data_IF_218362505083
#
_entry.id   IF_218362505083
#
_cell.length_a   1.000
_cell.length_b   1.000
_cell.length_c   1.000
_cell.angle_alpha   90.00
_cell.angle_beta   90.00
_cell.angle_gamma   90.00
#
_symmetry.space_group_name_H-M   'P 1'
#
loop_
_entity.id
_entity.type
_entity.pdbx_description
1 polymer ?
#
# COMPACT_ATOMS: atom_id res chain seq x y z
N UNK A 1 15.01 6.59 18.98
CA UNK A 1 14.47 6.56 17.46
C UNK A 1 15.41 7.33 16.98
N UNK A 2 15.72 7.12 15.44
CA UNK A 2 16.44 7.69 14.54
C UNK A 2 15.56 8.40 13.66
N UNK A 3 16.40 10.15 13.09
CA UNK A 3 15.78 10.92 12.26
C UNK A 3 15.01 10.32 11.06
N UNK A 4 15.76 9.57 10.82
CA UNK A 4 15.80 8.45 9.57
C UNK A 4 14.31 7.79 9.56
N UNK A 5 14.39 6.87 10.21
CA UNK A 5 13.16 5.79 11.22
C UNK A 5 11.79 6.86 10.94
N UNK A 6 12.00 7.84 11.48
CA UNK A 6 10.76 8.30 11.97
C UNK A 6 10.21 8.93 10.27
N UNK A 7 10.95 9.84 9.67
CA UNK A 7 11.06 10.69 8.39
C UNK A 7 10.48 9.05 7.65
N UNK A 8 11.07 8.19 7.54
CA UNK A 8 10.01 7.05 6.49
C UNK A 8 8.86 6.41 6.80
N UNK A 9 9.02 6.62 8.07
CA UNK A 9 7.21 6.00 8.81
C UNK A 9 6.30 7.12 8.46
N UNK A 10 6.75 8.46 8.60
CA UNK A 10 6.05 9.41 8.33
C UNK A 10 5.23 9.82 6.42
N UNK A 11 6.10 9.25 6.11
CA UNK A 11 6.09 9.18 4.53
C UNK A 11 5.10 8.24 4.21
N UNK A 12 5.59 6.73 4.68
CA UNK A 12 4.38 5.99 4.35
C UNK A 12 3.33 5.76 4.81
N UNK A 13 2.90 6.53 6.36
CA UNK A 13 1.93 6.73 6.75
C UNK A 13 1.10 8.01 6.04
N UNK A 14 1.65 9.16 5.86
CA UNK A 14 0.76 9.88 4.87
C UNK A 14 0.40 9.93 3.46
N UNK A 15 1.26 8.72 2.74
CA UNK A 15 0.63 8.26 1.51
C UNK A 15 -0.83 7.14 1.94
N UNK A 16 -0.36 6.42 2.81
CA UNK A 16 -1.09 5.27 3.04
C UNK A 16 -2.59 5.79 3.12
N UNK A 17 -2.28 6.74 4.10
CA UNK A 17 -3.62 7.59 4.47
C UNK A 17 -4.20 8.57 3.75
N UNK A 18 -3.51 9.02 2.65
CA UNK A 18 -3.70 9.30 1.41
C UNK A 18 -4.58 8.69 0.75
N UNK A 19 -4.83 7.25 0.22
CA UNK A 19 -5.04 6.45 -0.53
C UNK A 19 -6.54 6.47 -0.86
N UNK A 20 -7.02 6.31 -1.86
CA UNK A 20 -8.27 6.60 -3.05
C UNK A 20 -8.46 5.16 -3.12
N UNK A 21 -10.43 5.26 -3.38
CA UNK A 21 -10.75 4.20 -3.65
C UNK A 21 -11.37 4.09 -5.41
N UNK A 22 -10.19 4.00 -6.30
CA UNK A 22 -10.39 4.51 -7.10
C UNK A 22 -9.85 3.43 -8.26
N UNK A 23 -10.34 2.48 -9.11
CA UNK A 23 -10.31 1.79 -9.34
C UNK A 23 -8.99 1.90 -10.47
N UNK A 24 -8.08 1.24 -10.66
CA UNK A 24 -6.76 0.83 -11.36
C UNK A 24 -6.21 0.01 -12.47
N UNK A 25 -7.06 -0.85 -11.84
CA UNK A 25 -6.86 -2.31 -13.11
C UNK A 25 -8.35 -2.99 -12.90
N UNK A 26 -8.42 -4.40 -13.80
CA UNK A 26 -9.86 -5.18 -13.76
C UNK A 26 -9.21 -6.62 -13.23
N UNK A 27 -9.66 -7.31 -12.46
CA UNK A 27 -8.92 -8.68 -11.99
C UNK A 27 -9.03 -9.28 -13.57
N UNK A 28 -8.51 -10.37 -13.71
CA UNK A 28 -8.35 -10.77 -15.03
C UNK A 28 -9.82 -12.04 -15.10
N UNK A 29 -9.38 -12.85 -14.25
CA UNK A 29 -10.22 -13.91 -13.59
C UNK A 29 -11.74 -13.37 -12.85
N UNK A 30 -11.97 -12.72 -12.02
CA UNK A 30 -12.92 -12.20 -11.66
C UNK A 30 -13.97 -11.18 -12.50
N UNK A 31 -12.78 -10.20 -13.38
CA UNK A 31 -13.46 -9.40 -14.16
C UNK A 31 -13.97 -7.77 -12.89
N UNK A 32 -13.64 -8.02 -11.78
CA UNK A 32 -14.13 -6.64 -10.75
C UNK A 32 -12.70 -6.23 -11.05
N UNK A 33 -13.67 -4.99 -10.79
CA UNK A 33 -12.47 -3.33 -10.58
C UNK A 33 -11.72 -3.93 -9.54
N UNK A 34 -10.06 -3.57 -9.82
CA UNK A 34 -8.92 -3.21 -8.72
C UNK A 34 -8.58 -1.94 -8.18
N UNK A 35 -9.16 -1.65 -6.75
CA UNK A 35 -8.89 -0.32 -6.17
C UNK A 35 -7.93 -1.25 -4.98
N UNK A 36 -7.39 -2.15 -4.58
CA UNK A 36 -6.28 -2.10 -4.21
C UNK A 36 -5.63 -3.66 -4.46
N UNK A 37 -4.75 -4.02 -4.31
CA UNK A 37 -4.23 -5.38 -4.57
C UNK A 37 -2.83 -5.44 -3.42
N UNK A 38 -2.52 -6.76 -2.74
CA UNK A 38 -1.60 -6.42 -1.85
C UNK A 38 -1.40 -7.83 -1.29
N UNK A 39 0.14 -8.38 -1.59
CA UNK A 39 0.50 -9.36 -0.30
C UNK A 39 1.48 -9.35 0.55
N UNK A 40 2.07 -10.10 0.95
CA UNK A 40 3.61 -9.94 2.70
C UNK A 40 4.65 -9.11 1.48
N UNK A 41 4.98 -9.15 0.14
CA UNK A 41 6.08 -8.16 0.02
C UNK A 41 5.67 -7.12 -1.39
N UNK A 42 4.75 -6.90 -1.41
CA UNK A 42 3.68 -6.07 -2.63
C UNK A 42 2.78 -5.43 -2.07
N UNK A 43 2.54 -4.40 -2.52
CA UNK A 43 1.05 -3.64 -2.36
C UNK A 43 1.23 -2.23 -3.54
N UNK A 44 -0.03 -2.18 -3.79
CA UNK A 44 -0.66 -1.26 -4.87
C UNK A 44 -1.75 -0.96 -4.07
N UNK A 45 -1.83 0.47 -4.66
CA UNK A 45 -2.99 1.38 -3.85
C UNK A 45 -3.16 2.33 -5.06
N UNK A 46 -4.14 3.65 -5.10
CA UNK A 46 -4.22 4.75 -5.39
C UNK A 46 -4.32 6.44 -4.59
N UNK A 47 -3.00 6.92 -4.80
CA UNK A 47 -2.60 8.14 -4.16
C UNK A 47 -2.43 9.35 -4.74
N UNK A 48 -3.27 10.96 -4.63
CA UNK A 48 -1.81 11.60 -4.90
C UNK A 48 -0.86 11.87 -4.45
N UNK A 49 -0.23 12.90 -5.32
CA UNK A 49 1.05 13.10 -5.39
C UNK A 49 0.93 14.11 -4.35
N UNK A 50 1.59 15.31 -3.71
CA UNK A 50 1.61 16.44 -3.56
C UNK A 50 2.24 17.55 -4.82
N UNK A 51 1.38 18.01 -5.18
CA UNK A 51 1.04 19.05 -6.48
C UNK A 51 2.70 19.35 -6.82
N UNK A 52 3.49 19.69 -6.19
CA UNK A 52 4.93 20.23 -6.54
C UNK A 52 5.97 18.61 -7.05
N UNK A 53 5.46 17.64 -6.89
CA UNK A 53 6.50 16.41 -7.08
C UNK A 53 6.22 16.11 -8.80
N UNK A 54 4.64 16.37 -9.59
CA UNK A 54 4.60 16.37 -11.02
C UNK A 54 3.37 16.35 -11.38
N UNK A 55 2.82 16.38 -12.16
CA UNK A 55 1.45 16.73 -12.95
C UNK A 55 0.19 16.42 -11.74
N UNK A 56 -0.20 16.97 -11.04
CA UNK A 56 -0.98 16.57 -10.36
C UNK A 56 -2.52 15.68 -10.83
N UNK A 57 -2.03 14.17 -10.40
CA UNK A 57 -3.37 13.71 -10.70
C UNK A 57 -3.16 12.25 -9.76
N UNK A 58 -3.90 11.61 -9.72
CA UNK A 58 -4.26 10.24 -9.11
C UNK A 58 -3.56 9.12 -9.57
N UNK A 59 -2.45 8.43 -9.26
CA UNK A 59 -1.14 7.61 -9.25
C UNK A 59 -1.71 6.27 -8.68
N UNK A 60 -1.26 5.31 -9.50
CA UNK A 60 -0.98 3.84 -8.84
C UNK A 60 0.69 4.18 -8.03
N UNK A 61 0.46 3.98 -7.03
CA UNK A 61 1.98 3.53 -6.02
C UNK A 61 1.85 2.37 -5.49
N UNK A 62 3.06 1.80 -6.00
CA UNK A 62 3.49 0.23 -5.48
C UNK A 62 4.65 0.37 -5.07
N UNK A 63 4.35 -0.43 -3.49
CA UNK A 63 5.18 -0.24 -2.56
C UNK A 63 5.80 -1.96 -2.51
N UNK A 64 7.48 -2.09 -2.81
CA UNK A 64 7.89 -3.45 -2.78
C UNK A 64 8.61 -3.51 -2.08
N UNK A 65 9.09 -5.04 -1.35
CA UNK A 65 9.86 -5.58 -0.50
C UNK A 65 10.92 -6.31 -1.59
N UNK A 66 12.07 -5.65 -2.06
CA UNK A 66 13.32 -5.89 -2.72
C UNK A 66 14.42 -6.19 -2.04
N UNK A 67 14.89 -7.53 -2.97
CA UNK A 67 16.35 -7.65 -2.54
C UNK A 67 17.23 -6.76 -2.50
N UNK A 68 18.35 -6.30 -1.46
CA UNK A 68 19.08 -5.16 -1.45
C UNK A 68 20.14 -5.26 -2.73
N UNK A 69 20.50 -4.47 -3.65
CA UNK A 69 21.77 -4.67 -4.10
C UNK A 69 23.19 -4.89 -3.53
N UNK A 70 23.05 -4.89 -2.52
CA UNK A 70 24.38 -5.46 -1.82
C UNK A 70 24.38 -7.41 -1.58
N UNK A 71 23.41 -7.66 -1.80
CA UNK A 71 22.70 -9.14 -2.33
C UNK A 71 22.15 -9.77 -0.46
N UNK A 72 23.10 -8.76 0.28
CA UNK A 72 22.29 -9.17 1.81
C UNK A 72 20.57 -8.09 2.55
N UNK A 73 19.92 -8.82 2.81
CA UNK A 73 18.70 -8.47 3.33
C UNK A 73 17.51 -7.91 2.19
N UNK A 74 16.92 -7.19 2.41
CA UNK A 74 15.67 -6.58 1.84
C UNK A 74 16.10 -5.07 1.79
N UNK A 75 14.90 -4.21 0.87
CA UNK A 75 15.31 -2.75 0.59
C UNK A 75 13.37 -2.69 -0.13
N UNK A 76 13.02 -1.38 0.75
CA UNK A 76 11.34 -0.68 0.31
C UNK A 76 12.00 -0.29 -0.83
N UNK A 77 11.29 -0.48 -1.55
CA UNK A 77 10.77 0.33 -3.26
C UNK A 77 9.53 1.02 -3.34
N UNK A 78 9.24 2.00 -4.10
CA UNK A 78 8.33 2.66 -4.07
C UNK A 78 8.31 3.21 -5.80
N UNK A 79 7.19 2.59 -6.52
CA UNK A 79 7.25 2.99 -7.87
C UNK A 79 5.97 3.96 -8.16
N UNK A 80 5.43 4.46 -8.85
CA UNK A 80 4.36 5.79 -9.72
C UNK A 80 4.20 5.49 -10.53
N UNK A 81 2.69 5.22 -11.03
CA UNK A 81 2.60 5.01 -12.17
C UNK A 81 1.34 5.27 -12.65
N UNK A 82 0.88 6.57 -13.68
CA UNK A 82 -0.68 7.11 -14.09
C UNK A 82 -1.48 6.12 -14.54
N UNK A 83 -2.59 6.29 -14.20
CA UNK A 83 -3.62 5.45 -14.57
C UNK A 83 -4.47 6.57 -16.03
N UNK A 84 -4.50 5.15 -16.55
CA UNK A 84 -4.77 5.81 -18.35
C UNK A 84 -6.09 5.61 -17.88
N UNK A 85 -6.94 6.19 -18.89
CA UNK A 85 -8.17 5.92 -19.79
C UNK A 85 -8.33 4.25 -19.85
N UNK A 86 -9.81 3.89 -19.61
CA UNK A 86 -9.88 2.31 -19.43
C UNK A 86 -9.53 1.60 -18.51
N UNK A 87 -8.76 2.54 -17.22
CA UNK A 87 -8.55 1.77 -16.13
C UNK A 87 -7.43 0.63 -16.29
N UNK A 88 -6.33 1.07 -17.08
CA UNK A 88 -4.94 0.57 -17.60
C UNK A 88 -3.95 1.24 -16.35
N UNK A 89 -3.10 0.81 -15.45
CA UNK A 89 -1.86 1.19 -15.39
C UNK A 89 -0.70 1.35 -16.58
N UNK A 90 -0.15 2.85 -16.71
CA UNK A 90 0.84 2.83 -17.58
C UNK A 90 1.93 2.59 -17.10
N UNK A 91 3.10 2.04 -17.92
CA UNK A 91 4.41 2.02 -17.55
C UNK A 91 4.95 3.14 -16.53
N UNK A 92 5.34 2.89 -15.53
CA UNK A 92 6.65 3.67 -14.86
C UNK A 92 7.21 4.93 -15.24
N UNK A 93 7.04 5.70 -15.92
CA UNK A 93 8.00 7.13 -15.86
C UNK A 93 9.42 6.78 -15.38
N UNK A 94 9.78 6.57 -14.61
CA UNK A 94 10.99 6.63 -13.91
C UNK A 94 11.30 5.26 -12.75
N UNK A 95 12.46 4.83 -12.58
CA UNK A 95 12.52 3.76 -11.94
C UNK A 95 12.18 3.90 -10.29
N UNK A 96 11.86 2.53 -9.84
CA UNK A 96 11.61 2.78 -8.11
C UNK A 96 12.20 3.46 -7.76
N UNK A 97 11.96 4.14 -6.90
CA UNK A 97 12.60 5.28 -5.25
C UNK A 97 13.01 4.69 -4.19
N UNK A 98 13.97 4.07 -3.68
CA UNK A 98 14.51 3.49 -2.64
C UNK A 98 14.05 4.58 -0.93
N UNK A 99 12.95 3.79 -0.76
CA UNK A 99 12.55 4.30 0.45
C UNK A 99 13.10 4.02 2.07
N UNK A 100 13.14 2.62 2.01
CA UNK A 100 14.63 1.91 3.05
C UNK A 100 15.14 1.41 2.39
N UNK A 101 16.61 1.11 2.91
CA UNK A 101 17.37 0.32 2.68
C UNK A 101 17.93 -0.32 4.21
N UNK A 102 18.96 -1.20 4.41
CA UNK A 102 19.85 -2.06 5.23
C UNK A 102 18.64 -2.42 5.99
N UNK A 103 17.48 -3.23 5.62
CA UNK A 103 16.60 -3.98 6.17
C UNK A 103 16.89 -5.42 6.17
N UNK A 104 16.51 -5.63 7.16
CA UNK A 104 16.65 -7.85 7.33
C UNK A 104 15.09 -8.33 6.60
N UNK A 105 14.16 -7.33 7.53
CA UNK A 105 12.54 -7.74 6.79
C UNK A 105 11.93 -7.22 6.99
N UNK A 106 11.02 -7.16 5.80
CA UNK A 106 9.69 -5.90 5.48
C UNK A 106 8.80 -6.86 5.15
N UNK A 107 7.46 -6.56 6.23
CA UNK A 107 6.56 -7.20 5.68
C UNK A 107 5.06 -6.23 5.51
N UNK A 108 4.16 -6.95 4.89
CA UNK A 108 2.69 -5.78 4.98
C UNK A 108 1.60 -6.75 4.89
N UNK A 109 0.40 -6.35 6.18
CA UNK A 109 -0.70 -7.04 6.77
C UNK A 109 -1.60 -6.03 6.22
N UNK A 110 -2.93 -7.07 6.54
CA UNK A 110 -4.22 -6.18 5.95
C UNK A 110 -5.25 -6.73 7.26
N UNK A 111 -5.99 -5.83 7.26
CA UNK A 111 -7.11 -6.09 8.10
C UNK A 111 -8.39 -5.75 7.84
N UNK A 112 -9.38 -6.32 7.49
CA UNK A 112 -10.54 -6.09 6.85
C UNK A 112 -11.89 -6.04 8.14
N UNK A 113 -13.01 -5.47 7.90
CA UNK A 113 -14.07 -5.71 8.87
C UNK A 113 -15.02 -7.15 8.58
N UNK A 114 -15.01 -8.16 9.72
CA UNK A 114 -15.94 -9.43 9.35
C UNK A 114 -17.24 -9.41 9.18
N UNK A 115 -17.67 -10.38 8.48
CA UNK A 115 -19.28 -10.48 8.50
C UNK A 115 -20.02 -10.23 9.75
N UNK A 116 -19.24 -10.33 10.77
CA UNK A 116 -19.57 -10.24 12.43
C UNK A 116 -19.73 -8.77 12.82
N UNK A 117 -19.40 -7.65 11.80
CA UNK A 117 -19.12 -6.61 11.73
C UNK A 117 -18.07 -6.20 13.17
N UNK A 118 -17.15 -7.40 13.57
CA UNK A 118 -15.72 -7.16 14.18
C UNK A 118 -14.53 -6.77 13.37
N UNK A 119 -13.50 -5.87 13.80
CA UNK A 119 -12.19 -6.53 13.14
C UNK A 119 -11.65 -7.81 13.05
N UNK A 120 -11.68 -8.55 11.44
CA UNK A 120 -11.44 -10.00 11.45
C UNK A 120 -9.65 -9.85 11.58
N UNK A 121 -8.91 -11.17 11.28
CA UNK A 121 -7.58 -11.18 11.84
C UNK A 121 -7.06 -10.84 11.11
N UNK A 122 -5.40 -10.45 11.02
CA UNK A 122 -4.84 -9.52 10.02
C UNK A 122 -4.23 -10.58 8.75
N UNK A 123 -4.25 -10.78 8.07
CA UNK A 123 -3.83 -11.13 6.41
C UNK A 123 -2.53 -11.01 5.90
N UNK A 124 -1.62 -11.96 5.57
CA UNK A 124 -0.51 -11.45 4.26
C UNK A 124 -0.96 -11.21 3.24
N UNK A 125 -2.35 -11.44 2.89
CA UNK A 125 -2.64 -11.23 1.46
C UNK A 125 -4.33 -10.39 1.53
N UNK A 126 -4.28 -9.40 0.48
CA UNK A 126 -5.65 -8.70 0.30
C UNK A 126 -6.41 -9.41 -1.33
N UNK A 127 -7.40 -10.23 -0.81
CA UNK A 127 -8.08 -10.71 -2.06
C UNK A 127 -9.92 -9.85 -2.43
N UNK A 128 -10.33 -9.26 -1.59
CA UNK A 128 -10.97 -8.38 -2.08
C UNK A 128 -10.76 -6.98 -2.68
N UNK A 129 -10.22 -7.26 -3.82
CA UNK A 129 -9.45 -6.40 -4.53
C UNK A 129 -9.96 -5.28 -4.93
N UNK A 130 -11.40 -5.50 -4.87
CA UNK A 130 -12.65 -4.03 -5.20
C UNK A 130 -13.08 -3.31 -4.31
N UNK A 131 -12.29 -3.79 -2.60
CA UNK A 131 -12.44 -2.60 -1.55
C UNK A 131 -11.40 -2.17 -1.17
N UNK A 132 -11.43 -1.54 -0.32
CA UNK A 132 -9.98 -1.20 0.51
C UNK A 132 -9.60 -2.06 1.33
N UNK A 133 -8.72 -2.01 2.11
CA UNK A 133 -8.58 -2.44 3.30
C UNK A 133 -8.50 -1.63 4.60
N UNK A 134 -9.50 -2.25 5.40
CA UNK A 134 -9.66 -1.28 7.03
C UNK A 134 -8.27 -0.78 7.55
N UNK A 135 -7.39 -1.62 7.91
CA UNK A 135 -6.23 -1.42 8.36
C UNK A 135 -4.79 -1.81 7.30
N UNK A 136 -4.28 -1.15 7.16
CA UNK A 136 -2.58 -2.20 6.75
C UNK A 136 -1.62 -2.20 7.61
N UNK A 137 -1.11 -2.78 7.99
CA UNK A 137 0.28 -2.71 9.02
C UNK A 137 1.86 -3.20 7.73
N UNK A 138 2.55 -2.44 8.09
CA UNK A 138 4.12 -2.60 7.57
C UNK A 138 4.91 -2.82 8.81
N UNK A 139 5.31 -3.61 9.14
CA UNK A 139 6.27 -4.20 9.85
C UNK A 139 7.92 -3.99 9.29
N UNK A 140 8.99 -3.71 10.22
CA UNK A 140 9.84 -3.55 9.26
C UNK A 140 11.21 -3.97 10.61
N UNK A 141 12.06 -4.28 10.10
CA UNK A 141 13.30 -4.89 10.88
C UNK A 141 14.87 -4.37 10.48
N UNK A 142 15.76 -3.46 10.87
CA UNK A 142 15.95 -3.25 10.46
C UNK A 142 17.62 -4.19 10.29
N UNK A 143 18.95 -4.50 9.39
CA UNK A 143 19.39 -5.27 9.61
C UNK A 143 20.40 -5.66 10.52
N UNK A 144 20.78 -4.56 11.86
CA UNK A 144 21.03 -4.81 13.20
C UNK A 144 19.86 -5.51 13.64
N UNK A 145 18.40 -5.88 13.13
CA UNK A 145 17.70 -7.16 14.19
C UNK A 145 16.58 -5.72 14.79
N UNK A 146 16.73 -4.71 15.40
CA UNK A 146 15.89 -3.68 15.53
C UNK A 146 14.71 -3.49 14.67
N UNK A 147 13.28 -3.91 15.76
CA UNK A 147 12.45 -3.23 15.09
C UNK A 147 12.00 -2.29 15.45
N UNK A 148 11.47 -1.61 13.75
CA UNK A 148 10.80 -0.25 13.99
C UNK A 148 9.74 0.05 14.66
N UNK A 149 9.11 0.85 15.19
CA UNK A 149 7.57 0.90 15.32
C UNK A 149 6.68 0.26 14.55
N UNK A 150 5.96 -0.32 14.45
CA UNK A 150 4.77 -0.88 13.95
C UNK A 150 3.55 0.13 13.39
N UNK A 151 3.80 0.15 11.92
CA UNK A 151 3.36 1.34 11.45
C UNK A 151 1.92 0.81 10.58
N UNK A 152 0.67 0.83 11.92
CA UNK A 152 -0.94 0.92 11.29
C UNK A 152 -1.37 1.73 11.07
N UNK A 153 -2.08 1.73 9.90
CA UNK A 153 -2.94 3.25 9.17
C UNK A 153 -4.45 2.83 8.37
N UNK A 154 -5.03 3.49 8.57
CA UNK A 154 -6.11 3.31 7.81
C UNK A 154 -6.85 4.16 6.74
N UNK A 155 -6.47 3.66 5.35
CA UNK A 155 -6.67 3.93 4.43
C UNK A 155 -7.85 5.21 4.27
N UNK A 156 -8.05 6.48 3.85
CA UNK A 156 -8.69 7.40 3.29
C UNK A 156 -10.31 6.58 3.37
N UNK A 157 -10.46 6.29 2.67
CA UNK A 157 -11.89 5.56 1.93
C UNK A 157 -12.57 4.14 2.92
N UNK A 158 -11.51 3.66 3.49
CA UNK A 158 -12.03 2.82 4.59
C UNK A 158 -12.55 3.54 5.84
N UNK A 159 -12.33 4.85 6.16
CA UNK A 159 -13.20 5.56 6.83
C UNK A 159 -14.56 5.83 6.60
N UNK A 160 -14.78 5.60 5.38
CA UNK A 160 -16.25 5.66 4.79
C UNK A 160 -16.96 4.39 4.74
N UNK A 161 -16.96 3.39 4.84
CA UNK A 161 -17.48 1.93 5.22
C UNK A 161 -19.08 2.51 5.56
N UNK A 162 -19.67 2.88 4.64
CA UNK A 162 -21.27 2.10 4.87
C UNK A 162 -20.79 0.88 4.77
N UNK A 163 -21.94 0.45 5.55
CA UNK A 163 -21.79 -1.12 5.14
C UNK A 163 -22.65 -1.34 4.03
N UNK A 164 -22.59 -3.06 4.11
CA UNK A 164 -23.73 -2.95 2.66
C UNK A 164 -24.80 -2.77 2.82
N UNK A 165 -25.29 -2.12 2.02
CA UNK A 165 -26.83 -1.24 2.32
C UNK A 165 -28.23 -2.87 1.97
N UNK A 166 -28.94 -2.50 2.72
CA UNK A 166 -29.97 -3.56 2.96
C UNK A 166 -30.57 -3.64 1.15
N UNK A 167 -30.39 -4.47 0.54
CA UNK A 167 -31.36 -4.51 -0.69
C UNK A 167 -32.66 -4.67 -0.39
N UNK A 168 -33.72 -3.71 -0.95
CA UNK A 168 -34.99 -3.48 -0.93
C UNK A 168 -35.83 -4.61 -1.55
#
# INVERSE_FOLDING_TARGET
>A
MNSHTRAVENFLRRRLAGARSVAFDTDPDTRLPVRFQGDAARMRFVSDLPDYLGRGGPNVHELRVERALSGEGVRLTLSLAVVQAAGTVAKPERPPEVVADELREVRFRYRAMGADGKLAGWRDDWKAVEQMPLLVSIDITAADGRRWPELVVAPRLAAGYTGPGDAQ
#
